data_IF_391591869600
#
_entry.id   IF_391591869600
#
_cell.length_a   1.000
_cell.length_b   1.000
_cell.length_c   1.000
_cell.angle_alpha   90.00
_cell.angle_beta   90.00
_cell.angle_gamma   90.00
#
_symmetry.space_group_name_H-M   'P 1'
#
loop_
_entity.id
_entity.type
_entity.pdbx_description
1 polymer ?
#
# COMPACT_ATOMS: atom_id res chain seq x y z
N UNK A 1 8.37 16.04 16.86
CA UNK A 1 7.67 14.73 16.71
C UNK A 1 7.10 14.04 18.16
N UNK A 2 7.99 13.43 18.82
CA UNK A 2 8.11 12.34 20.07
C UNK A 2 7.11 13.44 21.58
N UNK A 3 7.37 14.71 21.32
CA UNK A 3 6.87 15.56 22.47
C UNK A 3 5.36 16.24 22.11
N UNK A 4 4.95 16.15 20.49
CA UNK A 4 3.86 16.62 20.43
C UNK A 4 3.30 15.03 20.35
N UNK A 5 3.65 14.30 19.56
CA UNK A 5 2.81 12.91 20.70
C UNK A 5 2.28 12.62 21.68
N UNK A 6 3.51 12.92 22.82
CA UNK A 6 3.27 12.67 24.42
C UNK A 6 2.30 13.26 24.90
N UNK A 7 2.09 14.86 24.04
CA UNK A 7 1.40 16.37 24.34
C UNK A 7 -0.03 15.29 24.05
N UNK A 8 -0.24 15.35 22.89
CA UNK A 8 -1.60 14.77 22.40
C UNK A 8 -2.10 13.53 23.07
N UNK A 9 -1.46 12.80 23.37
CA UNK A 9 -2.02 11.42 23.71
C UNK A 9 -2.13 11.92 25.69
N UNK A 10 -1.38 12.95 26.30
CA UNK A 10 -1.60 13.40 27.53
C UNK A 10 -2.61 14.23 27.62
N UNK A 11 -3.00 14.78 26.86
CA UNK A 11 -4.40 15.90 26.56
C UNK A 11 -5.53 14.64 26.47
N UNK A 12 -5.86 13.88 25.55
CA UNK A 12 -6.84 12.86 25.17
C UNK A 12 -6.85 11.98 26.28
N UNK A 13 -5.81 11.00 27.36
CA UNK A 13 -5.72 10.90 28.49
C UNK A 13 -6.39 11.91 29.53
N UNK A 14 -6.23 12.89 30.12
CA UNK A 14 -6.80 14.00 30.75
C UNK A 14 -8.62 14.11 30.04
N UNK A 15 -8.51 13.89 29.16
CA UNK A 15 -9.90 14.18 28.43
C UNK A 15 -10.99 12.89 29.13
N UNK A 16 -10.78 11.84 28.69
CA UNK A 16 -11.04 10.73 28.91
C UNK A 16 -10.01 9.45 29.03
N UNK A 17 -9.74 9.06 30.39
CA UNK A 17 -8.73 8.78 31.19
C UNK A 17 -9.87 7.22 30.12
N UNK A 18 -8.32 6.03 29.74
CA UNK A 18 -8.46 5.05 29.47
C UNK A 18 -8.55 5.20 27.56
N UNK A 19 -9.20 5.84 27.15
CA UNK A 19 -9.80 6.13 25.48
C UNK A 19 -8.36 5.54 25.32
N UNK A 20 -8.43 4.22 23.98
CA UNK A 20 -7.70 3.58 23.22
C UNK A 20 -6.47 4.88 22.53
N UNK A 21 -5.37 5.21 22.42
CA UNK A 21 -4.62 5.71 21.66
C UNK A 21 -3.77 4.90 20.79
N UNK A 22 -3.14 5.39 19.95
CA UNK A 22 -2.13 4.81 18.46
C UNK A 22 -1.09 6.10 19.06
N UNK A 23 -0.17 5.64 18.74
CA UNK A 23 1.39 6.66 18.82
C UNK A 23 1.21 6.84 17.05
N UNK A 24 0.87 8.04 16.62
CA UNK A 24 1.31 8.67 15.41
C UNK A 24 2.46 9.06 14.82
N UNK A 25 2.70 9.56 14.28
CA UNK A 25 4.10 10.14 13.29
C UNK A 25 4.19 10.26 11.99
N UNK A 26 4.21 10.86 11.26
CA UNK A 26 4.31 11.16 9.99
C UNK A 26 5.40 12.67 10.00
N UNK A 27 7.07 12.04 10.48
CA UNK A 27 8.05 12.85 10.29
C UNK A 27 8.55 12.75 8.78
N UNK A 28 8.92 13.40 8.19
CA UNK A 28 9.92 13.54 6.80
C UNK A 28 10.92 14.03 7.01
N UNK A 29 11.98 14.08 6.27
CA UNK A 29 13.20 15.16 5.99
C UNK A 29 12.47 15.90 4.57
N UNK A 30 12.97 16.84 4.29
CA UNK A 30 12.66 17.77 3.08
C UNK A 30 13.68 17.46 2.66
N UNK A 31 13.79 18.12 0.72
CA UNK A 31 14.66 18.72 0.04
C UNK A 31 15.43 20.07 0.48
N UNK A 32 16.28 19.77 0.69
CA UNK A 32 16.76 21.50 1.32
C UNK A 32 17.06 22.53 0.95
N UNK A 33 16.56 22.56 -1.00
CA UNK A 33 16.81 23.69 -2.06
C UNK A 33 15.34 23.89 -2.38
N UNK A 34 14.16 23.15 -1.62
CA UNK A 34 12.72 23.51 -2.33
C UNK A 34 11.56 23.54 -1.00
N UNK A 35 12.25 22.84 0.01
CA UNK A 35 11.58 22.90 1.06
C UNK A 35 10.48 21.53 1.00
N UNK A 36 10.45 21.00 -0.11
CA UNK A 36 9.57 19.94 -0.53
C UNK A 36 9.54 18.68 0.75
N UNK A 37 8.51 17.65 0.99
CA UNK A 37 8.92 16.96 1.67
C UNK A 37 9.58 15.90 0.65
N UNK A 38 10.50 14.59 1.51
CA UNK A 38 11.05 13.96 0.68
C UNK A 38 11.04 12.03 1.56
N UNK A 39 9.57 11.71 0.88
CA UNK A 39 9.49 10.19 1.19
C UNK A 39 10.08 9.42 0.29
N UNK A 40 10.60 8.41 1.23
CA UNK A 40 10.65 7.24 0.45
C UNK A 40 12.49 7.08 0.59
N UNK A 41 12.87 8.64 1.11
CA UNK A 41 14.79 8.78 1.35
C UNK A 41 14.90 8.22 2.56
N UNK A 42 16.44 7.26 2.69
CA UNK A 42 17.05 6.72 3.57
C UNK A 42 16.90 7.85 5.09
N UNK A 43 16.97 8.70 4.98
CA UNK A 43 15.95 9.84 6.29
C UNK A 43 14.93 9.77 6.93
N UNK A 44 13.98 9.74 5.86
CA UNK A 44 12.32 9.35 5.83
C UNK A 44 12.04 7.56 7.41
N UNK A 45 13.31 6.51 6.42
CA UNK A 45 13.55 4.94 6.91
C UNK A 45 13.87 5.26 7.68
N UNK A 46 14.90 5.79 8.21
CA UNK A 46 15.35 5.93 9.48
C UNK A 46 14.55 6.75 10.43
N UNK A 47 13.74 7.36 10.25
CA UNK A 47 12.35 8.72 11.05
C UNK A 47 11.93 7.50 11.52
N UNK A 48 10.89 6.60 10.24
CA UNK A 48 10.39 5.55 10.76
C UNK A 48 10.06 4.66 11.57
N UNK A 49 11.86 4.33 11.49
CA UNK A 49 12.17 3.52 12.38
C UNK A 49 12.42 3.60 13.74
N UNK A 50 13.28 5.01 13.65
CA UNK A 50 12.72 5.29 15.17
C UNK A 50 11.53 6.16 16.19
N UNK A 51 10.42 6.34 15.56
CA UNK A 51 9.36 6.55 15.75
C UNK A 51 8.90 5.31 16.38
N UNK A 52 8.66 3.93 15.54
CA UNK A 52 8.69 2.84 15.75
C UNK A 52 8.97 2.34 17.42
N UNK A 53 10.59 2.81 17.54
CA UNK A 53 11.62 2.24 18.92
C UNK A 53 10.47 3.01 19.75
N UNK A 54 10.22 4.54 19.35
CA UNK A 54 10.08 5.65 20.87
C UNK A 54 8.19 4.75 20.65
N UNK A 55 7.31 4.67 19.81
CA UNK A 55 6.07 4.07 20.46
C UNK A 55 6.12 2.51 21.30
N UNK A 56 7.13 1.67 20.96
CA UNK A 56 7.21 0.57 21.67
C UNK A 56 8.20 0.29 23.45
N UNK A 57 8.83 1.70 23.31
CA UNK A 57 9.31 2.36 24.47
C UNK A 57 8.22 2.72 25.55
N UNK A 58 6.83 3.40 24.76
CA UNK A 58 5.84 3.49 25.66
C UNK A 58 4.42 3.13 25.83
N UNK A 59 5.11 1.56 25.09
CA UNK A 59 3.62 0.41 25.13
C UNK A 59 2.69 0.87 24.23
N UNK A 60 2.87 1.76 23.43
CA UNK A 60 1.66 1.64 22.57
C UNK A 60 1.75 1.50 20.92
N UNK A 61 0.61 0.75 20.48
CA UNK A 61 0.53 0.56 18.74
C UNK A 61 1.34 2.37 18.21
N UNK A 62 1.77 1.71 17.06
CA UNK A 62 2.31 2.60 16.05
C UNK A 62 1.97 2.91 15.08
N UNK A 63 1.51 4.13 14.11
CA UNK A 63 0.91 4.17 13.28
C UNK A 63 1.67 5.15 12.29
N UNK A 64 2.29 4.36 11.16
CA UNK A 64 3.41 4.99 9.71
C UNK A 64 2.69 5.69 8.89
N UNK A 65 3.52 5.63 7.64
CA UNK A 65 2.85 6.01 6.52
C UNK A 65 3.98 5.79 5.68
N UNK A 66 3.30 5.08 4.48
CA UNK A 66 4.41 5.26 3.37
C UNK A 66 3.67 6.18 1.99
N UNK A 67 4.62 6.50 1.36
CA UNK A 67 3.99 7.51 0.19
C UNK A 67 5.24 7.70 -0.72
N UNK A 68 5.11 8.74 -1.68
CA UNK A 68 5.82 9.24 -2.91
C UNK A 68 6.00 10.51 -2.93
N UNK A 69 7.30 11.20 -2.94
CA UNK A 69 7.52 13.26 -2.94
C UNK A 69 7.22 12.46 -5.05
N UNK A 70 7.22 11.84 -5.47
CA UNK A 70 7.44 11.82 -7.02
C UNK A 70 6.33 12.60 -7.07
N UNK A 71 6.96 13.68 -8.43
CA UNK A 71 5.36 14.53 -9.26
C UNK A 71 4.42 13.37 -10.14
N UNK A 72 5.35 12.35 -10.66
CA UNK A 72 4.51 11.10 -11.99
C UNK A 72 4.56 9.74 -11.08
N UNK A 73 3.52 9.10 -11.93
CA UNK A 73 3.86 7.71 -11.68
C UNK A 73 4.80 7.27 -12.62
N UNK A 74 5.83 7.18 -11.83
CA UNK A 74 7.30 6.19 -12.75
C UNK A 74 8.11 5.69 -11.75
N UNK A 75 9.33 5.57 -12.20
CA UNK A 75 10.24 4.18 -11.36
C UNK A 75 10.45 5.07 -9.88
N UNK A 76 10.34 6.19 -10.20
CA UNK A 76 10.87 6.72 -8.75
C UNK A 76 9.67 6.90 -7.49
N UNK A 77 8.52 6.77 -8.18
CA UNK A 77 7.25 6.90 -7.52
C UNK A 77 6.87 5.77 -7.10
N UNK A 78 7.58 4.48 -7.78
CA UNK A 78 7.97 3.21 -7.27
C UNK A 78 8.77 2.73 -5.73
N UNK A 79 9.72 3.01 -6.55
CA UNK A 79 10.76 3.44 -5.43
C UNK A 79 10.36 3.58 -4.28
N UNK A 80 10.18 5.06 -4.26
CA UNK A 80 9.49 5.71 -2.70
C UNK A 80 8.43 5.07 -2.26
N UNK A 81 7.55 4.76 -2.52
CA UNK A 81 6.62 3.70 -2.03
C UNK A 81 6.93 2.35 -1.46
N UNK A 82 7.55 1.58 -1.97
CA UNK A 82 8.01 0.33 -1.53
C UNK A 82 9.77 0.78 -0.66
N UNK A 83 10.43 1.78 -1.05
CA UNK A 83 11.32 1.53 0.36
C UNK A 83 10.46 2.46 1.68
N UNK A 84 8.84 3.05 1.61
CA UNK A 84 9.25 3.82 2.91
C UNK A 84 8.25 2.61 3.57
N UNK A 85 7.52 1.43 2.47
CA UNK A 85 6.71 0.08 2.90
C UNK A 85 7.78 -0.70 3.70
N UNK A 86 9.20 -0.64 3.43
CA UNK A 86 10.12 -1.37 3.91
C UNK A 86 10.67 -0.48 5.53
N UNK A 87 10.43 0.64 5.78
CA UNK A 87 10.83 1.47 6.12
C UNK A 87 9.51 1.21 7.48
N UNK A 88 8.19 1.20 6.87
CA UNK A 88 7.15 0.64 8.06
C UNK A 88 7.47 -0.95 8.73
N UNK A 89 7.82 -2.09 7.61
CA UNK A 89 7.56 -3.11 8.08
C UNK A 89 8.85 -3.32 9.42
N UNK A 90 9.88 -2.58 9.00
CA UNK A 90 11.09 -2.92 10.16
C UNK A 90 11.18 -2.02 11.57
N UNK A 91 10.14 -1.13 11.39
CA UNK A 91 9.87 -0.19 12.38
C UNK A 91 8.18 -0.96 13.07
N UNK A 92 8.30 -1.93 12.71
CA UNK A 92 7.43 -2.91 12.99
C UNK A 92 5.85 -1.89 13.13
N UNK A 93 5.88 -1.45 12.18
CA UNK A 93 4.21 -0.55 12.38
C UNK A 93 3.07 -1.38 12.23
N UNK A 94 2.12 -0.64 13.34
CA UNK A 94 0.78 -1.79 13.68
C UNK A 94 -0.39 -1.15 12.27
N UNK A 95 -0.12 0.01 11.93
CA UNK A 95 -0.87 0.30 10.92
C UNK A 95 -0.02 1.40 9.82
N UNK A 96 -0.38 1.33 8.44
CA UNK A 96 0.45 1.98 7.70
C UNK A 96 -0.49 2.69 6.94
N UNK A 97 -0.63 3.77 6.78
CA UNK A 97 -1.49 4.77 5.74
C UNK A 97 -0.59 5.16 4.43
N UNK A 98 -1.60 6.23 3.90
CA UNK A 98 -1.22 7.07 2.64
C UNK A 98 -0.47 5.75 1.51
N UNK A 99 -0.85 4.53 1.32
CA UNK A 99 0.50 3.75 0.80
C UNK A 99 -0.18 3.03 -0.44
N UNK A 100 -1.17 4.06 -0.63
CA UNK A 100 -1.51 3.77 -2.38
C UNK A 100 -2.22 5.03 -2.97
N UNK A 101 -1.45 5.24 -4.25
CA UNK A 101 -1.76 6.62 -4.86
C UNK A 101 -1.23 7.65 -4.44
N UNK A 102 -0.11 7.99 -3.75
CA UNK A 102 -0.11 9.16 -3.38
C UNK A 102 1.42 8.96 -4.16
N UNK A 103 1.12 11.10 -4.55
CA UNK A 103 1.75 11.70 -5.48
C UNK A 103 1.99 12.96 -5.07
N UNK A 104 3.13 13.79 -5.17
CA UNK A 104 3.54 14.78 -5.02
C UNK A 104 3.54 15.16 -3.32
N UNK A 105 3.90 14.07 -2.78
CA UNK A 105 3.71 14.66 -1.31
C UNK A 105 2.82 14.41 -0.66
N UNK A 106 1.92 13.76 -1.35
CA UNK A 106 0.42 14.17 -1.20
C UNK A 106 -0.52 14.92 -1.49
N UNK A 107 0.06 15.82 -2.32
CA UNK A 107 -1.01 16.24 -2.82
C UNK A 107 -1.80 16.13 -4.05
N UNK A 108 -1.36 14.91 -4.76
CA UNK A 108 -2.20 14.48 -5.82
C UNK A 108 -2.13 13.12 -5.41
N UNK A 109 -3.61 12.48 -6.07
CA UNK A 109 -3.34 11.19 -6.55
C UNK A 109 -3.61 10.22 -7.61
N UNK A 110 -2.80 9.37 -8.21
CA UNK A 110 -3.19 8.94 -9.20
C UNK A 110 -3.93 7.31 -9.25
N UNK A 111 -4.40 7.08 -10.31
CA UNK A 111 -5.61 5.63 -10.87
C UNK A 111 -4.08 4.75 -10.73
N UNK A 112 -3.71 5.25 -11.67
CA UNK A 112 -2.61 4.04 -12.07
C UNK A 112 -1.85 3.46 -10.84
N UNK A 113 -0.82 4.65 -10.15
CA UNK A 113 -0.17 4.60 -9.04
C UNK A 113 -1.34 3.94 -8.00
N UNK A 114 -2.29 3.96 -8.07
CA UNK A 114 -3.55 3.03 -6.71
C UNK A 114 -3.27 1.96 -7.18
N UNK A 115 -3.40 1.55 -8.68
CA UNK A 115 -3.51 -0.10 -8.70
C UNK A 115 -2.03 -0.85 -8.69
N UNK A 116 -0.98 -0.29 -8.88
CA UNK A 116 0.69 -0.34 -8.73
C UNK A 116 1.04 -0.03 -7.12
N UNK A 117 0.27 0.42 -6.34
CA UNK A 117 0.97 0.33 -5.04
C UNK A 117 0.16 -0.69 -3.95
N UNK A 118 -1.45 -0.77 -4.50
CA UNK A 118 -1.88 -1.99 -4.23
C UNK A 118 -1.43 -3.44 -4.32
N UNK A 119 -0.46 -3.67 -5.45
CA UNK A 119 -0.15 -4.61 -5.87
C UNK A 119 1.13 -4.83 -5.24
N UNK A 120 1.86 -3.63 -5.09
CA UNK A 120 3.24 -3.70 -3.95
C UNK A 120 2.72 -4.10 -2.47
N UNK A 121 1.52 -3.79 -2.24
CA UNK A 121 0.92 -3.93 -0.72
C UNK A 121 0.84 -5.34 -0.67
N UNK A 122 -0.06 -5.67 -1.91
CA UNK A 122 -0.46 -7.64 -1.82
C UNK A 122 1.02 -8.38 -1.68
N UNK A 123 1.87 -7.85 -1.95
CA UNK A 123 3.41 -8.22 -2.20
C UNK A 123 4.13 -9.15 -0.83
N UNK A 124 4.05 -7.44 -0.10
CA UNK A 124 4.70 -7.46 1.48
C UNK A 124 3.87 -8.01 1.86
N UNK A 125 2.16 -7.98 2.11
CA UNK A 125 1.79 -8.65 2.88
C UNK A 125 1.78 -10.29 2.45
N UNK A 126 1.90 -10.66 1.21
CA UNK A 126 2.76 -11.81 1.35
C UNK A 126 4.06 -12.54 2.01
N UNK A 127 4.80 -12.07 1.61
CA UNK A 127 5.95 -12.00 2.16
C UNK A 127 5.97 -11.96 3.57
N UNK A 128 4.92 -11.16 4.32
CA UNK A 128 5.40 -11.40 5.62
C UNK A 128 4.06 -12.34 6.27
N UNK A 129 2.97 -13.32 5.20
CA UNK A 129 2.98 -14.97 6.09
C UNK A 129 4.28 -16.05 6.22
N UNK A 130 4.20 -16.38 7.21
CA UNK A 130 4.34 -17.77 7.31
C UNK A 130 4.90 -19.03 6.34
N UNK A 131 6.08 -19.15 5.87
CA UNK A 131 6.36 -20.15 5.07
C UNK A 131 6.38 -21.57 5.65
N UNK A 132 4.87 -21.97 4.86
CA UNK A 132 4.56 -23.38 5.45
C UNK A 132 5.60 -24.86 5.64
N UNK A 133 6.04 -25.46 6.50
CA UNK A 133 6.97 -25.69 6.96
C UNK A 133 6.71 -27.69 7.15
N UNK A 134 5.48 -27.98 7.00
CA UNK A 134 4.82 -29.57 7.12
C UNK A 134 5.50 -30.50 6.33
N UNK A 135 5.33 -31.84 6.13
CA UNK A 135 6.10 -32.79 5.81
C UNK A 135 5.15 -32.64 3.80
N UNK A 136 4.01 -32.23 4.10
CA UNK A 136 3.68 -32.18 2.46
C UNK A 136 4.27 -30.64 1.97
N UNK A 137 4.19 -29.61 2.78
CA UNK A 137 4.76 -28.10 2.03
C UNK A 137 6.14 -28.65 1.71
N UNK A 138 6.79 -29.73 2.39
CA UNK A 138 8.68 -29.93 1.93
C UNK A 138 8.32 -30.73 0.73
N UNK A 139 7.55 -31.36 0.72
CA UNK A 139 7.35 -32.14 -0.62
C UNK A 139 8.16 -33.49 -0.53
N UNK A 140 8.55 -33.97 0.38
CA UNK A 140 9.65 -35.46 0.10
C UNK A 140 9.08 -36.58 -0.73
N UNK A 141 7.68 -36.78 -0.74
CA UNK A 141 7.04 -37.19 -1.67
C UNK A 141 7.27 -37.15 -3.24
N UNK A 142 7.05 -35.69 -3.55
CA UNK A 142 7.43 -35.58 -4.55
C UNK A 142 8.33 -35.48 -5.30
N UNK A 143 9.67 -35.19 -4.99
CA UNK A 143 10.97 -35.32 -4.70
C UNK A 143 11.44 -36.74 -5.16
N UNK A 144 10.98 -37.93 -4.30
CA UNK A 144 11.23 -39.11 -4.39
C UNK A 144 10.82 -39.82 -5.72
N UNK A 145 9.77 -39.06 -6.42
CA UNK A 145 8.81 -39.24 -7.51
C UNK A 145 9.66 -39.05 -8.87
N UNK A 146 10.76 -38.50 -8.42
CA UNK A 146 11.46 -37.81 -9.41
C UNK A 146 13.16 -38.02 -9.86
N UNK A 147 13.54 -38.89 -11.05
CA UNK A 147 14.49 -39.53 -11.01
C UNK A 147 15.78 -38.41 -11.40
N UNK A 148 17.04 -38.48 -10.91
CA UNK A 148 18.51 -37.95 -11.19
C UNK A 148 18.23 -37.16 -12.43
N UNK A 149 18.40 -36.26 -12.98
CA UNK A 149 18.38 -35.36 -14.34
C UNK A 149 16.54 -35.02 -15.04
N UNK A 150 15.62 -35.35 -14.31
CA UNK A 150 14.26 -35.70 -14.05
C UNK A 150 13.43 -33.87 -13.68
N UNK A 151 12.68 -33.79 -14.06
CA UNK A 151 11.50 -32.52 -13.68
C UNK A 151 10.29 -32.87 -12.45
N UNK A 152 9.94 -31.98 -11.95
CA UNK A 152 8.43 -31.64 -11.50
C UNK A 152 7.38 -31.69 -11.75
N UNK A 153 7.27 -31.32 -13.44
CA UNK A 153 6.48 -30.50 -13.72
C UNK A 153 4.74 -31.86 -13.76
N UNK A 154 4.75 -33.06 -13.71
CA UNK A 154 4.02 -34.45 -13.62
C UNK A 154 3.88 -34.69 -11.61
N UNK A 155 4.43 -34.15 -11.19
CA UNK A 155 4.37 -34.90 -10.06
C UNK A 155 2.99 -34.27 -9.39
N UNK A 156 1.89 -34.81 -8.16
CA UNK A 156 1.48 -34.86 -7.91
C UNK A 156 0.97 -33.45 -7.12
N UNK A 157 2.62 -33.38 -6.27
CA UNK A 157 2.24 -32.01 -5.82
C UNK A 157 2.15 -30.59 -6.71
N UNK A 158 2.63 -31.06 -7.81
CA UNK A 158 2.76 -29.71 -8.44
C UNK A 158 1.42 -29.57 -9.41
N UNK A 159 1.15 -30.53 -9.54
CA UNK A 159 -0.29 -30.77 -10.38
C UNK A 159 -1.54 -30.16 -9.55
N UNK A 160 -1.55 -29.96 -8.40
CA UNK A 160 -2.66 -29.76 -7.45
C UNK A 160 -2.20 -28.44 -7.13
N UNK A 161 -1.23 -28.09 -7.16
CA UNK A 161 -0.86 -26.54 -6.72
C UNK A 161 -0.34 -25.23 -7.72
N UNK A 162 -0.18 -26.05 -8.84
CA UNK A 162 0.75 -25.09 -9.62
C UNK A 162 -0.53 -23.83 -9.98
N UNK A 163 -1.78 -23.76 -9.88
CA UNK A 163 -2.58 -22.58 -10.66
C UNK A 163 -2.04 -21.32 -8.96
N UNK A 164 -2.14 -22.16 -7.86
CA UNK A 164 -2.53 -21.79 -6.35
C UNK A 164 -1.04 -20.97 -5.66
N UNK A 165 -0.10 -21.98 -5.99
CA UNK A 165 1.77 -22.14 -5.56
C UNK A 165 1.66 -20.76 -5.07
N UNK A 166 1.72 -19.10 -5.99
CA UNK A 166 2.27 -18.52 -6.17
C UNK A 166 1.64 -17.47 -6.03
N UNK A 167 1.26 -16.27 -5.27
CA UNK A 167 0.52 -14.98 -5.39
C UNK A 167 0.06 -14.09 -7.39
N UNK A 168 -1.16 -15.19 -7.14
CA UNK A 168 -1.26 -13.98 -8.75
C UNK A 168 -1.08 -12.67 -8.67
N UNK A 169 -0.52 -12.10 -9.57
CA UNK A 169 -0.77 -10.60 -9.79
C UNK A 169 -1.70 -9.97 -10.44
N UNK A 170 -1.81 -8.84 -9.48
CA UNK A 170 -2.64 -7.85 -9.75
C UNK A 170 -2.58 -7.08 -11.38
N UNK A 171 -1.33 -6.31 -11.73
CA UNK A 171 -1.50 -5.37 -12.44
C UNK A 171 0.30 -6.12 -13.33
N UNK A 172 0.88 -7.05 -12.33
CA UNK A 172 2.40 -7.30 -13.40
C UNK A 172 2.32 -8.29 -14.43
N UNK A 173 2.67 -8.03 -15.51
CA UNK A 173 2.87 -8.94 -16.69
C UNK A 173 3.72 -10.00 -16.05
N UNK A 174 4.00 -11.34 -16.50
CA UNK A 174 5.23 -12.30 -15.56
C UNK A 174 5.23 -13.10 -16.96
N UNK A 175 4.56 -12.98 -17.94
CA UNK A 175 5.07 -13.45 -19.24
C UNK A 175 6.41 -13.36 -20.05
N UNK A 176 6.66 -14.65 -20.92
CA UNK A 176 7.78 -14.58 -21.42
C UNK A 176 7.87 -13.26 -22.88
N UNK A 177 8.64 -12.43 -23.16
CA UNK A 177 8.85 -11.30 -24.22
C UNK A 177 7.76 -11.43 -25.14
N UNK A 178 8.12 -13.05 -25.78
CA UNK A 178 6.94 -13.34 -27.07
C UNK A 178 5.57 -13.15 -26.62
N UNK A 179 5.42 -14.25 -25.76
CA UNK A 179 4.17 -13.45 -24.69
C UNK A 179 3.36 -12.15 -24.46
N UNK A 180 4.04 -11.41 -24.14
CA UNK A 180 4.15 -10.39 -23.48
C UNK A 180 3.71 -9.49 -25.16
N UNK A 181 4.76 -9.70 -25.78
CA UNK A 181 4.59 -8.88 -27.37
C UNK A 181 3.51 -9.31 -27.84
N UNK A 182 2.91 -10.45 -28.43
CA UNK A 182 1.85 -11.24 -28.86
C UNK A 182 0.50 -10.46 -27.62
N UNK A 183 0.53 -10.03 -26.57
CA UNK A 183 -0.81 -9.89 -26.01
C UNK A 183 -0.57 -8.40 -26.10
N UNK A 184 -0.23 -7.64 -27.03
CA UNK A 184 -0.20 -6.29 -27.25
C UNK A 184 0.91 -5.18 -26.47
N UNK A 185 1.77 -5.92 -25.72
CA UNK A 185 3.18 -5.14 -25.42
C UNK A 185 3.23 -3.93 -24.31
N UNK A 186 1.81 -4.09 -23.80
CA UNK A 186 1.36 -3.35 -22.65
C UNK A 186 1.93 -2.96 -21.75
N UNK A 187 2.63 -1.48 -21.23
CA UNK A 187 3.38 -1.23 -19.99
C UNK A 187 2.28 -1.70 -18.90
N UNK A 188 3.02 -1.59 -17.47
CA UNK A 188 2.37 -1.64 -16.46
C UNK A 188 1.37 -0.63 -16.08
N UNK A 189 1.50 0.60 -16.57
CA UNK A 189 0.97 1.50 -16.53
C UNK A 189 -0.51 1.44 -17.11
N UNK A 190 -0.26 1.31 -18.62
CA UNK A 190 -1.54 1.00 -19.39
C UNK A 190 -2.12 -0.08 -18.48
N UNK A 191 -1.97 -1.26 -18.46
CA UNK A 191 -2.35 -2.33 -17.88
C UNK A 191 -2.91 -1.71 -16.83
N UNK A 192 -2.25 -0.98 -15.48
CA UNK A 192 -3.27 -0.47 -14.14
C UNK A 192 -4.31 0.71 -14.69
N UNK A 193 -4.43 1.43 -16.03
CA UNK A 193 -5.26 2.65 -16.67
C UNK A 193 -6.64 1.21 -16.93
N UNK A 194 -6.47 0.09 -17.95
CA UNK A 194 -7.37 -0.51 -17.99
C UNK A 194 -8.18 -0.90 -16.64
N UNK A 195 -7.20 -1.76 -15.84
CA UNK A 195 -7.94 -1.67 -14.51
C UNK A 195 -8.99 -1.14 -13.79
N UNK A 196 -8.57 0.19 -13.20
CA UNK A 196 -8.96 1.31 -12.65
C UNK A 196 -10.47 1.61 -13.54
N UNK A 197 -10.60 1.53 -14.61
CA UNK A 197 -11.29 1.54 -15.47
C UNK A 197 -12.71 0.88 -15.28
N UNK A 198 -12.02 -0.67 -15.81
CA UNK A 198 -12.72 -1.39 -15.03
C UNK A 198 -13.94 -1.61 -14.11
N UNK A 199 -13.26 -1.44 -12.89
CA UNK A 199 -13.42 -1.26 -11.52
C UNK A 199 -14.35 -0.10 -11.23
N UNK A 200 -13.92 0.77 -11.82
CA UNK A 200 -15.22 2.26 -12.14
C UNK A 200 -16.59 1.76 -12.93
N UNK A 201 -16.43 1.08 -13.89
CA UNK A 201 -17.35 0.64 -14.85
C UNK A 201 -18.10 -0.54 -13.93
N UNK A 202 -17.89 -1.39 -13.11
CA UNK A 202 -18.37 -2.46 -12.58
C UNK A 202 -19.02 -1.75 -10.88
N UNK A 203 -18.60 -0.48 -10.88
CA UNK A 203 -19.51 0.55 -9.31
C UNK A 203 -20.25 -0.06 -9.47
N UNK A 204 -21.42 -1.24 -8.61
CA UNK A 204 -22.85 -1.19 -7.98
C UNK A 204 -22.72 -0.10 -6.80
N UNK A 205 -23.37 1.24 -6.90
CA UNK A 205 -23.85 1.62 -5.60
C UNK A 205 -24.82 0.73 -4.65
N UNK A 206 -23.91 0.98 -3.13
CA UNK A 206 -24.91 -0.04 -2.00
C UNK A 206 -26.27 0.53 -2.38
N UNK A 207 -26.97 -0.27 -1.74
CA UNK A 207 -28.90 -0.43 -1.13
C UNK A 207 -28.94 1.01 -0.34
N UNK A 208 -29.82 2.19 -0.93
CA UNK A 208 -30.31 2.85 0.19
C UNK A 208 -28.99 3.76 -0.64
N UNK A 209 -28.36 3.61 -1.59
CA UNK A 209 -27.21 5.25 -1.78
C UNK A 209 -28.04 6.50 -2.27
N UNK A 210 -29.02 6.10 -3.38
CA UNK A 210 -29.83 6.97 -3.57
C UNK A 210 -30.56 8.22 -3.16
N UNK A 211 -31.32 7.47 -2.07
CA UNK A 211 -31.90 8.37 -1.09
C UNK A 211 -30.69 9.39 -0.38
N UNK A 212 -30.12 8.83 0.21
CA UNK A 212 -28.86 9.00 0.95
C UNK A 212 -28.26 10.29 0.08
N UNK A 213 -28.09 9.95 -1.11
CA UNK A 213 -27.24 11.23 -2.05
C UNK A 213 -28.17 11.98 -2.53
N UNK A 214 -29.61 11.95 -2.74
CA UNK A 214 -30.14 13.05 -2.68
C UNK A 214 -30.27 14.33 -1.27
N UNK A 215 -30.21 13.81 -0.27
CA UNK A 215 -30.21 14.35 0.97
C UNK A 215 -28.89 15.24 0.95
N UNK A 216 -28.01 14.57 0.48
CA UNK A 216 -26.52 15.20 0.56
C UNK A 216 -26.42 16.73 -0.69
N UNK A 217 -27.12 15.91 -1.58
CA UNK A 217 -26.78 16.91 -2.62
C UNK A 217 -27.44 18.37 -2.60
N UNK A 218 -29.08 18.44 -1.85
CA UNK A 218 -29.26 19.55 -1.19
C UNK A 218 -28.58 20.06 -0.64
N UNK A 219 -27.59 19.45 0.45
CA UNK A 219 -26.92 20.32 1.35
C UNK A 219 -25.97 21.07 0.45
N UNK A 220 -25.17 20.18 -0.53
CA UNK A 220 -23.94 20.58 -1.27
C UNK A 220 -24.11 21.61 -2.17
N UNK A 221 -25.79 21.80 -2.56
CA UNK A 221 -26.25 22.97 -3.58
C UNK A 221 -26.20 24.00 -2.58
N UNK A 222 -26.86 24.05 -1.69
CA UNK A 222 -27.03 25.26 -0.86
C UNK A 222 -25.71 25.89 -0.24
N UNK A 223 -24.60 25.06 0.36
CA UNK A 223 -23.24 25.15 0.19
C UNK A 223 -22.70 26.00 -0.46
N UNK A 224 -22.95 25.48 -1.97
CA UNK A 224 -22.66 25.97 -3.59
C UNK A 224 -22.65 27.33 -3.72
N UNK A 225 -24.30 27.51 -3.26
CA UNK A 225 -24.85 29.04 -3.73
C UNK A 225 -24.44 29.82 -2.49
N UNK A 226 -24.08 29.71 -1.54
CA UNK A 226 -23.17 30.53 -0.21
C UNK A 226 -21.94 30.52 -0.57
N UNK A 227 -21.57 30.01 -1.83
CA UNK A 227 -19.85 30.53 -2.47
C UNK A 227 -18.99 29.40 -1.74
N UNK A 228 -19.35 28.45 -1.65
CA UNK A 228 -18.64 26.63 -1.28
C UNK A 228 -17.60 27.33 -0.55
N UNK A 229 -16.45 26.40 -0.96
CA UNK A 229 -14.91 26.59 -0.55
C UNK A 229 -14.08 27.65 -1.53
N UNK A 230 -13.09 28.30 -1.15
CA UNK A 230 -12.27 28.94 -2.17
C UNK A 230 -11.76 28.41 -3.06
N UNK A 231 -11.54 28.10 -4.33
CA UNK A 231 -10.96 27.62 -5.35
C UNK A 231 -9.37 28.09 -4.33
N UNK A 232 -8.42 26.68 -4.44
CA UNK A 232 -7.39 27.10 -4.13
C UNK A 232 -6.12 26.64 -5.43
N UNK A 233 -5.57 27.93 -5.89
CA UNK A 233 -4.31 27.96 -7.41
C UNK A 233 -3.26 27.21 -6.59
#
# INVERSE_FOLDING_TARGET
QHAEALAAITLNQLTAPGAPVMYGGFGSNVDMKSGAPAFGTPEHIQMSIGSGQLARHIGLPWRSAAGAASNTNDMQATHETVMSLWGCLQANATMVIHSAGWLEGGLTFGFEKFIQDIEALQSIAHLCKPVASDTSAIGLDAIAQVAPGGHFFATDQTMAQYSTAFLPSLNADLSNFGTWSKNGALTAEERATKKWQQVIADFVPPAGAEGRLANIANMVAEFTQAGGAPIID
#
